data_IF_539113058763
#
_entry.id   IF_539113058763
#
_cell.length_a   1.000
_cell.length_b   1.000
_cell.length_c   1.000
_cell.angle_alpha   90.00
_cell.angle_beta   90.00
_cell.angle_gamma   90.00
#
_symmetry.space_group_name_H-M   'P 1'
#
loop_
_entity.id
_entity.type
_entity.pdbx_description
1 polymer ?
#
# COMPACT_ATOMS: atom_id res chain seq x y z
N UNK A 1 34.12 -16.45 27.65
CA UNK A 1 34.00 -15.80 25.97
C UNK A 1 33.01 -15.46 25.63
N UNK A 2 32.78 -14.62 25.45
CA UNK A 2 31.10 -13.50 25.55
C UNK A 2 30.70 -13.59 24.41
N UNK A 3 29.15 -13.43 24.52
CA UNK A 3 28.26 -13.36 23.48
C UNK A 3 27.97 -12.26 23.37
N UNK A 4 28.56 -11.28 22.88
CA UNK A 4 27.91 -10.45 22.50
C UNK A 4 27.41 -9.72 21.28
N UNK A 5 27.16 -10.89 19.44
CA UNK A 5 26.83 -9.98 18.67
C UNK A 5 25.17 -10.37 18.19
N UNK A 6 24.35 -10.67 18.76
CA UNK A 6 22.95 -10.24 18.05
C UNK A 6 22.32 -9.72 18.94
N UNK A 7 22.41 -9.08 19.68
CA UNK A 7 21.68 -7.61 20.43
C UNK A 7 21.61 -6.61 19.40
N UNK A 8 23.15 -6.35 19.21
CA UNK A 8 23.35 -5.17 18.65
C UNK A 8 22.86 -5.00 16.45
N UNK A 9 22.64 -6.62 16.04
CA UNK A 9 22.07 -6.88 14.64
C UNK A 9 20.44 -6.66 14.81
N UNK A 10 20.02 -7.06 15.64
CA UNK A 10 18.62 -6.54 15.90
C UNK A 10 17.93 -5.20 15.86
N UNK A 11 18.49 -4.57 16.94
CA UNK A 11 18.42 -3.16 16.70
C UNK A 11 18.83 -2.59 15.72
N UNK A 12 20.28 -2.84 15.22
CA UNK A 12 19.81 -2.35 13.64
C UNK A 12 18.28 -2.22 12.52
N UNK A 13 18.80 -3.58 12.33
CA UNK A 13 17.78 -4.41 11.99
C UNK A 13 15.94 -3.03 11.89
N UNK A 14 15.92 -3.01 13.54
CA UNK A 14 14.93 -2.28 14.03
C UNK A 14 14.48 -0.80 13.50
N UNK A 15 15.95 -0.32 13.65
CA UNK A 15 15.90 1.38 12.86
C UNK A 15 15.90 1.36 11.47
N UNK A 16 16.86 0.63 10.96
CA UNK A 16 16.69 1.04 9.57
C UNK A 16 15.04 0.90 9.39
N UNK A 17 14.29 -0.30 9.58
CA UNK A 17 12.91 -1.03 9.51
C UNK A 17 11.59 0.52 10.04
N UNK A 18 12.21 1.39 11.43
CA UNK A 18 11.45 2.08 11.39
C UNK A 18 11.71 3.57 10.40
N UNK A 19 13.10 3.65 9.84
CA UNK A 19 13.04 4.42 8.97
C UNK A 19 12.31 4.21 7.66
N UNK A 20 12.17 2.97 7.25
CA UNK A 20 11.63 2.55 5.95
C UNK A 20 9.96 3.04 6.29
N UNK A 21 9.60 2.88 7.32
CA UNK A 21 7.79 2.89 7.61
C UNK A 21 7.67 4.31 7.73
N UNK A 22 8.33 5.21 8.72
CA UNK A 22 8.23 6.74 8.50
C UNK A 22 8.55 7.18 7.01
N UNK A 23 9.57 6.77 6.19
CA UNK A 23 9.50 7.25 4.90
C UNK A 23 8.02 6.72 4.31
N UNK A 24 7.63 5.55 4.16
CA UNK A 24 6.41 5.72 3.38
C UNK A 24 5.42 6.41 3.94
N UNK A 25 4.82 6.19 5.12
CA UNK A 25 4.38 7.76 5.79
C UNK A 25 4.25 9.10 5.25
N UNK A 26 5.28 9.23 6.01
CA UNK A 26 5.50 10.89 5.23
C UNK A 26 5.80 11.28 3.89
N UNK A 27 6.56 10.33 2.95
CA UNK A 27 5.76 10.38 1.81
C UNK A 27 4.82 10.22 1.10
N UNK A 28 3.72 9.67 1.47
CA UNK A 28 2.23 9.51 1.37
C UNK A 28 1.54 10.96 2.01
N UNK A 29 2.08 11.59 3.22
CA UNK A 29 1.28 12.71 3.45
C UNK A 29 2.01 13.92 2.98
N UNK A 30 2.99 13.82 2.81
CA UNK A 30 3.49 15.50 2.14
C UNK A 30 4.12 15.17 0.24
N UNK A 31 4.37 13.99 -0.06
CA UNK A 31 4.91 13.74 -1.38
C UNK A 31 6.39 13.94 -1.03
N UNK A 32 7.19 13.13 -2.02
CA UNK A 32 8.55 12.48 -2.29
C UNK A 32 9.52 13.98 -2.08
N UNK A 33 8.84 15.10 -2.96
CA UNK A 33 9.30 15.89 -3.71
C UNK A 33 9.42 17.09 -2.61
N UNK A 34 8.55 17.00 -1.80
CA UNK A 34 8.64 18.23 -0.64
C UNK A 34 8.93 17.67 1.25
N UNK A 35 9.59 16.28 1.07
CA UNK A 35 9.85 15.89 2.20
C UNK A 35 11.51 15.70 2.33
N UNK A 36 11.98 15.72 3.49
CA UNK A 36 12.93 16.23 3.72
C UNK A 36 13.83 15.11 4.23
N UNK A 37 15.11 14.57 4.55
CA UNK A 37 15.82 13.40 5.90
C UNK A 37 15.48 13.48 7.11
N UNK A 38 15.33 15.13 7.75
CA UNK A 38 14.78 15.19 8.71
C UNK A 38 13.59 15.00 8.89
N UNK A 39 12.68 15.37 8.04
CA UNK A 39 11.22 15.14 8.56
C UNK A 39 11.03 13.11 8.87
N UNK A 40 11.84 12.34 7.62
CA UNK A 40 11.37 10.99 8.13
C UNK A 40 12.52 10.83 9.20
N UNK A 41 13.56 11.56 9.37
CA UNK A 41 14.28 10.80 11.34
C UNK A 41 13.15 11.17 11.95
N UNK A 42 12.59 12.51 12.18
CA UNK A 42 11.66 12.85 13.38
C UNK A 42 10.19 12.05 13.62
N UNK A 43 9.93 11.36 12.21
CA UNK A 43 8.85 10.44 12.64
C UNK A 43 9.07 9.54 12.50
N UNK A 44 10.56 8.97 12.74
CA UNK A 44 10.93 8.03 13.44
C UNK A 44 11.40 7.29 14.61
N UNK A 45 11.62 8.75 14.83
CA UNK A 45 12.39 8.69 16.33
C UNK A 45 13.81 8.15 16.21
N UNK A 46 14.73 8.65 14.95
CA UNK A 46 15.68 8.64 14.68
C UNK A 46 16.69 10.31 14.93
N UNK A 47 17.65 10.14 15.61
CA UNK A 47 18.63 11.05 15.01
C UNK A 47 18.75 11.51 13.55
N UNK A 48 18.81 12.43 12.80
CA UNK A 48 19.20 13.09 11.31
C UNK A 48 20.96 12.37 11.27
N UNK A 49 21.53 12.44 12.15
CA UNK A 49 22.78 12.18 12.02
C UNK A 49 22.81 10.26 11.71
N UNK A 50 22.22 9.68 12.44
CA UNK A 50 21.68 8.32 12.29
C UNK A 50 20.85 7.69 10.98
N UNK A 51 20.68 8.49 10.02
CA UNK A 51 19.82 8.10 9.22
C UNK A 51 20.69 7.60 8.08
N UNK A 52 21.67 8.81 7.85
CA UNK A 52 22.73 8.54 6.94
C UNK A 52 23.58 7.50 7.28
N UNK A 53 23.90 7.08 8.14
CA UNK A 53 24.31 5.77 8.64
C UNK A 53 23.12 4.05 7.61
N UNK A 54 22.23 4.43 7.49
CA UNK A 54 20.93 3.83 6.88
C UNK A 54 21.27 3.74 5.66
N UNK A 55 21.18 4.95 5.09
CA UNK A 55 20.15 5.29 4.20
C UNK A 55 20.99 6.77 3.78
N UNK A 56 21.90 7.05 2.73
CA UNK A 56 22.98 7.98 2.09
C UNK A 56 22.37 9.10 1.24
N UNK A 57 20.88 8.79 0.19
CA UNK A 57 20.23 9.79 -0.45
C UNK A 57 18.45 8.87 -0.09
N UNK A 58 17.67 10.46 -0.77
CA UNK A 58 16.64 10.22 -0.25
C UNK A 58 16.58 8.76 -1.42
N UNK A 59 16.69 9.02 -2.53
CA UNK A 59 15.85 7.95 -3.37
C UNK A 59 16.06 6.67 -2.33
N UNK A 60 16.81 6.51 -1.40
CA UNK A 60 17.49 5.24 -1.10
C UNK A 60 16.11 5.33 -0.21
N UNK A 61 15.69 6.07 0.03
CA UNK A 61 14.45 6.27 1.51
C UNK A 61 12.92 5.62 0.56
N UNK A 62 12.92 6.35 -0.67
CA UNK A 62 11.81 5.72 -1.75
C UNK A 62 12.14 4.36 -1.97
N UNK A 63 13.27 3.60 -1.96
CA UNK A 63 13.14 2.53 -2.31
C UNK A 63 12.54 1.52 -1.11
N UNK A 64 13.25 2.17 -0.53
CA UNK A 64 12.59 1.35 0.82
C UNK A 64 11.23 1.34 1.96
N UNK A 65 10.81 2.71 1.16
CA UNK A 65 9.42 3.13 1.16
C UNK A 65 8.08 1.80 -0.10
N UNK A 66 9.14 1.89 -0.88
CA UNK A 66 7.87 1.35 -2.09
C UNK A 66 8.71 -0.42 -1.04
N UNK A 67 9.37 -0.85 -0.75
CA UNK A 67 9.44 -2.05 0.12
C UNK A 67 8.63 -2.52 1.28
N UNK A 68 8.32 -1.11 2.04
CA UNK A 68 7.54 -0.74 2.72
C UNK A 68 6.07 -1.36 2.25
N UNK A 69 5.79 -0.45 1.37
CA UNK A 69 4.41 -0.81 0.87
C UNK A 69 4.17 -2.28 0.25
N UNK A 70 5.31 -3.00 0.01
CA UNK A 70 5.28 -4.49 -0.67
C UNK A 70 5.18 -5.12 0.64
N UNK A 71 5.49 -5.00 1.79
CA UNK A 71 5.34 -6.06 2.93
C UNK A 71 3.87 -5.60 3.63
N UNK A 72 3.49 -4.07 3.48
CA UNK A 72 1.97 -4.36 3.82
C UNK A 72 1.35 -4.61 3.08
N UNK A 73 1.12 -5.02 1.93
CA UNK A 73 0.60 -5.40 0.70
C UNK A 73 0.54 -6.80 0.91
N UNK A 74 1.56 -7.61 1.23
CA UNK A 74 1.59 -9.20 1.51
C UNK A 74 1.32 -9.65 2.60
N UNK A 75 1.49 -8.28 3.91
CA UNK A 75 0.92 -8.50 5.22
C UNK A 75 -0.97 -8.34 5.11
N UNK A 76 -1.44 -7.81 4.51
CA UNK A 76 -3.25 -7.46 3.94
C UNK A 76 -3.23 -8.72 3.45
N UNK A 77 -2.68 -9.38 2.43
CA UNK A 77 -2.91 -10.43 1.65
C UNK A 77 -2.71 -11.71 2.28
N UNK A 78 -2.07 -12.17 3.36
CA UNK A 78 -2.23 -13.09 4.63
C UNK A 78 -3.36 -12.85 5.32
N UNK A 79 -3.76 -12.11 5.25
CA UNK A 79 -5.09 -11.53 6.60
C UNK A 79 -6.42 -12.00 6.08
N UNK A 80 -6.60 -11.64 4.49
CA UNK A 80 -7.07 -12.13 4.14
C UNK A 80 -7.79 -13.78 3.26
N UNK A 81 -6.57 -13.89 3.08
CA UNK A 81 -6.36 -15.69 3.23
C UNK A 81 -7.07 -16.49 4.34
N UNK A 82 -7.62 -15.77 5.45
CA UNK A 82 -7.99 -16.40 6.66
C UNK A 82 -9.84 -16.94 6.20
N UNK A 83 -10.41 -16.00 5.14
CA UNK A 83 -11.64 -16.13 4.89
C UNK A 83 -11.90 -17.15 3.93
N UNK A 84 -12.80 -18.04 4.11
CA UNK A 84 -13.63 -18.74 3.66
C UNK A 84 -13.37 -19.51 2.19
N UNK A 85 -14.10 -18.08 1.50
CA UNK A 85 -14.08 -18.04 0.06
C UNK A 85 -13.64 -16.65 -0.51
N UNK A 86 -12.97 -17.01 -2.04
CA UNK A 86 -12.99 -16.47 -2.75
C UNK A 86 -13.64 -14.25 -2.78
N UNK A 87 -14.98 -14.79 -2.85
CA UNK A 87 -15.92 -13.48 -2.60
C UNK A 87 -15.26 -12.98 -1.39
N UNK A 88 -15.61 -13.53 -0.16
CA UNK A 88 -15.53 -13.35 1.16
C UNK A 88 -13.63 -12.26 1.47
N UNK A 89 -13.34 -12.54 0.84
CA UNK A 89 -11.41 -12.31 0.50
C UNK A 89 -11.89 -10.98 -0.21
N UNK A 90 -12.59 -10.72 -1.62
CA UNK A 90 -12.54 -9.31 -2.19
C UNK A 90 -13.39 -8.75 -1.83
N UNK A 91 -14.59 -8.85 -0.96
CA UNK A 91 -15.54 -7.95 0.18
C UNK A 91 -14.20 -7.23 1.54
N UNK A 92 -13.71 -8.25 1.84
CA UNK A 92 -13.15 -7.85 3.23
C UNK A 92 -11.84 -7.17 2.47
N UNK A 93 -11.26 -7.12 1.83
CA UNK A 93 -10.59 -6.26 1.08
C UNK A 93 -10.93 -4.96 0.73
N UNK A 94 -11.71 -4.84 0.07
CA UNK A 94 -13.13 -3.68 -0.20
C UNK A 94 -13.31 -2.92 1.33
N UNK A 95 -13.73 -3.65 2.55
CA UNK A 95 -14.05 -3.22 3.72
C UNK A 95 -12.82 -2.94 4.46
N UNK A 96 -11.45 -3.20 3.90
CA UNK A 96 -9.37 -2.97 4.32
C UNK A 96 -9.94 -0.95 3.60
N UNK A 97 -10.25 -1.03 2.52
CA UNK A 97 -9.98 0.03 1.85
C UNK A 97 -11.06 1.13 2.65
N UNK A 98 -12.28 1.09 2.69
CA UNK A 98 -13.52 1.56 3.64
C UNK A 98 -12.66 2.22 4.94
N UNK A 99 -12.06 1.35 5.36
CA UNK A 99 -11.50 1.75 7.11
C UNK A 99 -10.57 2.27 6.93
N UNK A 100 -10.04 2.93 5.97
CA UNK A 100 -8.91 3.83 5.57
C UNK A 100 -9.43 5.44 5.00
N UNK A 101 -10.87 5.38 5.09
CA UNK A 101 -11.60 6.56 4.37
C UNK A 101 -11.21 7.85 4.75
N UNK A 102 -11.03 8.24 6.30
CA UNK A 102 -10.76 9.39 6.36
C UNK A 102 -9.48 9.57 6.18
N UNK A 103 -8.37 8.56 5.97
CA UNK A 103 -6.62 8.88 5.31
C UNK A 103 -6.81 8.64 4.27
N UNK A 104 -7.55 8.18 3.32
CA UNK A 104 -8.07 8.37 2.12
C UNK A 104 -8.29 9.90 1.81
N UNK A 105 -9.63 9.93 2.11
CA UNK A 105 -9.65 11.93 2.34
C UNK A 105 -8.76 13.51 2.62
N UNK A 106 -7.73 12.52 3.60
CA UNK A 106 -6.65 13.56 3.58
C UNK A 106 -5.30 13.24 2.41
N UNK A 107 -5.11 11.99 2.27
CA UNK A 107 -3.54 12.05 1.93
C UNK A 107 -3.83 11.35 -0.03
N UNK A 108 -5.07 10.46 -0.13
CA UNK A 108 -5.24 9.80 -0.89
C UNK A 108 -5.07 8.15 -0.76
N UNK A 109 -4.63 7.47 -2.28
CA UNK A 109 -4.01 6.15 -1.86
C UNK A 109 -2.72 6.12 -1.96
N UNK A 110 -2.13 5.44 -0.56
CA UNK A 110 -0.52 5.51 -0.44
C UNK A 110 0.15 5.15 -1.68
N UNK A 111 -0.10 4.12 -2.28
CA UNK A 111 0.82 3.63 -3.79
C UNK A 111 0.20 4.24 -4.77
N UNK A 112 -0.94 4.63 -4.66
CA UNK A 112 -1.66 5.49 -6.29
C UNK A 112 -0.69 7.18 -6.16
N UNK A 113 -0.79 7.39 -5.02
CA UNK A 113 -0.22 8.82 -5.12
C UNK A 113 1.44 8.74 -5.54
N UNK A 114 1.88 7.73 -4.47
CA UNK A 114 3.84 7.74 -4.75
C UNK A 114 3.75 7.28 -6.23
N UNK A 115 2.72 6.32 -7.44
CA UNK A 115 3.52 6.17 -8.69
C UNK A 115 3.07 7.86 -9.06
N UNK A 116 2.07 8.26 -9.16
CA UNK A 116 1.77 9.42 -9.71
C UNK A 116 2.94 10.65 -9.50
N UNK A 117 3.93 10.28 -8.35
CA UNK A 117 5.28 11.13 -8.10
C UNK A 117 6.34 10.39 -9.20
N UNK A 118 6.18 9.28 -8.70
CA UNK A 118 7.82 8.45 -9.37
C UNK A 118 7.24 8.22 -11.41
N UNK A 119 6.22 8.48 -11.56
CA UNK A 119 5.80 8.04 -13.10
C UNK A 119 6.78 9.73 -14.07
N UNK A 120 7.19 10.38 -13.13
CA UNK A 120 7.70 11.98 -13.52
C UNK A 120 9.01 11.61 -13.40
N UNK A 121 10.02 10.27 -12.90
CA UNK A 121 10.70 10.23 -12.94
C UNK A 121 11.97 9.61 -13.38
N UNK A 122 13.00 9.38 -13.95
CA UNK A 122 13.70 8.21 -14.67
C UNK A 122 15.09 7.27 -14.22
N UNK A 123 14.56 7.17 -12.79
CA UNK A 123 15.45 6.49 -11.63
C UNK A 123 15.08 5.00 -12.11
N UNK A 124 14.24 4.84 -12.70
CA UNK A 124 13.04 3.19 -12.41
C UNK A 124 12.55 3.16 -11.60
N UNK A 125 12.31 3.62 -10.22
CA UNK A 125 11.26 3.15 -8.96
C UNK A 125 9.91 3.32 -9.68
N UNK A 126 9.59 3.89 -10.71
CA UNK A 126 8.49 3.36 -11.09
C UNK A 126 7.74 2.15 -11.45
N UNK A 127 9.18 1.31 -11.99
CA UNK A 127 8.70 0.02 -12.33
C UNK A 127 8.63 -0.68 -10.65
N UNK A 128 9.51 -0.21 -9.98
CA UNK A 128 9.95 -1.42 -8.60
C UNK A 128 8.15 -1.23 -8.22
N UNK A 129 7.44 -0.34 -7.68
CA UNK A 129 6.34 0.33 -7.47
C UNK A 129 4.96 -0.42 -8.72
N UNK A 130 5.10 -0.06 -9.55
CA UNK A 130 4.29 -0.93 -10.40
C UNK A 130 4.51 -2.58 -10.28
N UNK A 131 5.83 -3.18 -9.81
CA UNK A 131 5.73 -4.47 -9.40
C UNK A 131 5.05 -5.08 -7.72
N UNK A 132 4.75 -3.85 -7.10
CA UNK A 132 3.87 -4.27 -5.95
C UNK A 132 2.43 -4.11 -6.26
N UNK A 133 2.10 -3.03 -7.24
CA UNK A 133 0.61 -2.94 -7.32
C UNK A 133 0.59 -4.05 -8.50
N UNK A 134 1.41 -4.33 -9.29
CA UNK A 134 0.98 -5.94 -9.64
C UNK A 134 0.84 -6.83 -9.31
N UNK A 135 1.36 -7.04 -7.57
CA UNK A 135 1.05 -8.50 -6.75
C UNK A 135 -0.02 -8.29 -6.18
N UNK A 136 -0.79 -7.33 -5.95
CA UNK A 136 -2.29 -7.05 -5.45
C UNK A 136 -3.04 -7.20 -6.72
N UNK A 137 -3.22 -6.67 -7.60
CA UNK A 137 -3.48 -7.25 -8.97
C UNK A 137 -3.95 -8.70 -9.51
N UNK A 138 -3.04 -9.40 -9.53
CA UNK A 138 -2.55 -11.10 -9.99
C UNK A 138 -3.32 -11.18 -8.51
N UNK A 139 -3.08 -11.33 -7.52
CA UNK A 139 -3.72 -11.25 -6.16
C UNK A 139 -5.65 -11.82 -6.16
N UNK A 140 -5.73 -10.98 -6.35
CA UNK A 140 -7.26 -10.09 -7.20
C UNK A 140 -7.61 -11.44 -8.15
N UNK A 141 -6.90 -11.48 -9.10
CA UNK A 141 -7.48 -12.08 -10.84
C UNK A 141 -7.70 -13.24 -9.85
N UNK A 142 -6.79 -14.19 -9.25
CA UNK A 142 -6.32 -15.30 -8.71
C UNK A 142 -7.82 -15.26 -7.88
N UNK A 143 -8.42 -14.55 -7.20
CA UNK A 143 -10.00 -14.66 -6.11
C UNK A 143 -11.25 -14.72 -7.52
N UNK A 144 -10.99 -13.82 -8.27
CA UNK A 144 -12.46 -13.81 -9.04
C UNK A 144 -11.97 -15.25 -10.10
N UNK A 145 -10.76 -15.80 -10.26
CA UNK A 145 -10.43 -16.89 -11.33
C UNK A 145 -11.21 -17.85 -9.74
N UNK A 146 -11.16 -17.73 -8.57
CA UNK A 146 -11.28 -19.07 -7.57
C UNK A 146 -12.93 -18.84 -7.76
N UNK A 147 -13.96 -18.19 -8.05
CA UNK A 147 -15.20 -18.06 -8.26
C UNK A 147 -15.91 -18.41 -9.60
N UNK A 148 -14.63 -18.68 -10.33
CA UNK A 148 -15.23 -20.23 -11.57
C UNK A 148 -15.41 -18.51 -12.92
N UNK A 149 -14.66 -17.34 -12.69
CA UNK A 149 -14.26 -16.64 -13.71
C UNK A 149 -13.84 -16.62 -14.85
N UNK A 150 -13.86 -16.58 -15.78
CA UNK A 150 -13.27 -16.84 -16.56
C UNK A 150 -12.58 -15.18 -17.60
N UNK A 151 -13.24 -14.31 -17.25
CA UNK A 151 -12.92 -12.71 -17.18
C UNK A 151 -12.29 -12.36 -16.14
N UNK A 152 -11.62 -13.11 -15.07
CA UNK A 152 -10.88 -12.62 -13.90
C UNK A 152 -10.52 -11.74 -14.07
N UNK A 153 -9.29 -11.34 -14.67
CA UNK A 153 -8.05 -10.51 -15.46
C UNK A 153 -8.98 -9.03 -15.58
N UNK A 154 -9.93 -9.21 -16.50
CA UNK A 154 -10.60 -7.79 -16.38
C UNK A 154 -11.70 -7.24 -15.06
N UNK A 155 -12.44 -8.02 -14.31
CA UNK A 155 -12.52 -7.94 -13.15
C UNK A 155 -11.94 -7.40 -12.35
N UNK A 156 -10.49 -8.03 -12.18
CA UNK A 156 -8.95 -7.55 -11.34
C UNK A 156 -9.06 -5.98 -11.49
N UNK A 157 -8.49 -6.19 -12.87
CA UNK A 157 -8.44 -4.26 -13.24
C UNK A 157 -9.30 -3.50 -13.15
N UNK A 158 -10.65 -3.87 -13.29
CA UNK A 158 -12.62 -3.01 -13.08
C UNK A 158 -12.11 -2.87 -11.16
N UNK A 159 -11.70 -3.79 -10.56
CA UNK A 159 -11.87 -3.65 -9.28
C UNK A 159 -10.58 -2.76 -8.42
N UNK A 160 -9.60 -3.31 -9.06
CA UNK A 160 -8.54 -2.32 -8.45
C UNK A 160 -8.78 -0.47 -9.37
N UNK A 161 -9.24 -0.61 -10.41
CA UNK A 161 -9.50 1.06 -10.90
C UNK A 161 -10.85 1.71 -9.95
N UNK A 162 -11.74 0.94 -9.86
CA UNK A 162 -12.62 1.37 -8.85
C UNK A 162 -12.07 2.02 -7.81
N UNK A 163 -11.48 1.02 -6.97
CA UNK A 163 -10.34 1.75 -5.76
C UNK A 163 -9.68 2.45 -6.15
N UNK A 164 -8.91 2.63 -7.06
CA UNK A 164 -7.58 4.22 -7.06
C UNK A 164 -8.60 5.19 -7.57
N UNK A 165 -10.22 5.51 -8.54
CA UNK A 165 -10.91 6.23 -8.86
C UNK A 165 -11.28 7.04 -7.66
N UNK A 166 -12.30 6.23 -7.11
CA UNK A 166 -12.61 6.36 -5.79
C UNK A 166 -11.77 7.24 -4.61
N UNK A 167 -10.44 6.44 -4.53
CA UNK A 167 -9.72 7.24 -3.86
C UNK A 167 -8.95 8.73 -4.11
N UNK A 168 -8.95 8.88 -5.58
CA UNK A 168 -8.63 10.20 -6.16
C UNK A 168 -10.04 11.17 -5.54
N UNK A 169 -10.68 10.60 -5.96
CA UNK A 169 -12.23 11.53 -5.65
C UNK A 169 -12.25 12.04 -4.19
N UNK A 170 -12.18 10.80 -3.96
CA UNK A 170 -12.36 10.89 -1.94
C UNK A 170 -11.63 12.38 -1.09
N UNK A 171 -10.26 12.14 -1.80
CA UNK A 171 -9.08 12.90 -1.53
C UNK A 171 -9.21 14.36 -2.44
N UNK A 172 -9.73 14.40 -3.13
CA UNK A 172 -10.08 15.53 -4.00
C UNK A 172 -10.95 16.52 -3.57
N UNK A 173 -11.97 16.12 -2.96
CA UNK A 173 -13.22 16.54 -2.27
C UNK A 173 -13.51 16.45 -1.04
N UNK A 174 -12.05 16.07 -0.37
CA UNK A 174 -12.39 15.95 0.62
C UNK A 174 -13.15 14.81 1.61
N UNK A 175 -14.20 13.92 1.12
CA UNK A 175 -15.44 13.64 1.31
C UNK A 175 -15.32 11.92 1.73
N UNK A 176 -15.00 11.53 3.14
CA UNK A 176 -14.96 10.11 2.96
C UNK A 176 -16.31 9.06 2.61
N UNK A 177 -17.49 9.84 2.90
CA UNK A 177 -18.85 9.39 2.60
C UNK A 177 -19.02 8.37 1.06
N UNK A 178 -17.76 9.37 0.03
CA UNK A 178 -17.73 8.72 -0.95
C UNK A 178 -17.30 7.45 -0.87
N UNK A 179 -16.32 7.09 -0.80
CA UNK A 179 -14.91 6.21 -0.38
C UNK A 179 -16.31 4.95 0.13
N UNK A 180 -17.00 5.29 1.07
CA UNK A 180 -18.09 4.22 2.13
C UNK A 180 -19.23 3.92 0.46
N UNK A 181 -19.60 4.92 0.01
CA UNK A 181 -20.81 4.58 -1.07
C UNK A 181 -20.60 3.14 -1.90
N UNK A 182 -19.51 4.02 -2.51
CA UNK A 182 -18.27 3.02 -3.54
C UNK A 182 -18.04 1.69 -3.12
N UNK A 183 -17.65 1.72 -2.03
CA UNK A 183 -17.07 0.47 -1.20
C UNK A 183 -18.46 -0.37 -0.84
N UNK A 184 -19.90 -0.08 -0.86
CA UNK A 184 -20.79 -0.90 -0.38
C UNK A 184 -21.53 -1.12 -2.25
N UNK A 185 -20.86 -0.66 -2.86
CA UNK A 185 -21.43 -0.86 -4.23
C UNK A 185 -20.73 -2.13 -4.97
N UNK A 186 -19.47 -1.43 -4.41
CA UNK A 186 -18.55 -3.03 -4.92
C UNK A 186 -18.57 -4.29 -4.10
N UNK A 187 -19.15 -4.24 -2.96
CA UNK A 187 -19.23 -5.23 -1.66
C UNK A 187 -20.30 -6.23 -2.59
N UNK A 188 -21.83 -5.44 -3.13
CA UNK A 188 -22.80 -6.01 -4.17
C UNK A 188 -22.59 -6.48 -5.26
N UNK A 189 -21.56 -5.67 -6.13
CA UNK A 189 -21.07 -6.12 -7.67
C UNK A 189 -20.48 -7.43 -7.26
N UNK A 190 -19.32 -7.77 -6.20
CA UNK A 190 -19.01 -9.14 -6.12
C UNK A 190 -19.77 -10.14 -5.68
N UNK A 191 -20.59 -9.83 -4.66
CA UNK A 191 -21.73 -10.53 -4.32
C UNK A 191 -22.81 -11.06 -6.18
N UNK A 192 -22.82 -10.20 -6.89
CA UNK A 192 -23.43 -10.58 -8.07
C UNK A 192 -22.98 -11.49 -8.96
N UNK A 193 -21.79 -11.28 -8.66
CA UNK A 193 -20.68 -12.07 -9.78
C UNK A 193 -20.28 -13.87 -8.86
N UNK A 194 -20.85 -14.16 -7.92
CA UNK A 194 -21.06 -15.39 -7.11
C UNK A 194 -22.17 -15.98 -8.35
N UNK A 195 -21.74 -17.29 -8.38
CA UNK A 195 -22.67 -18.25 -9.29
C UNK A 195 -23.81 -18.76 -8.68
N UNK A 196 -25.12 -18.52 -9.04
CA UNK A 196 -25.80 -18.69 -8.44
C UNK A 196 -25.93 -21.00 -8.02
N UNK A 197 -26.13 -21.05 -6.68
CA UNK A 197 -26.04 -22.56 -6.26
C UNK A 197 -27.28 -23.30 -6.87
#
# INVERSE_FOLDING_TARGET
>A
MTDSQPRAATVKSGKRQRLADAAAKVFHEQGVEKTTIADIARAADVPVGNVYYYFKTKDQLVHAAISAHARTAQDIIAALEQFDSPAERLKALVRGWVDQRELAAQFGCPSGSLAAELDKRADGLDRELADVMRGLLDWIDAQFAGMGRTDSRELAVALLAAYQGISLLTNTFRDPAMMAAEGARLERWIDSLVPAT
#
